data_IF_747824324081
#
_entry.id   IF_747824324081
#
_cell.length_a   1.000
_cell.length_b   1.000
_cell.length_c   1.000
_cell.angle_alpha   90.00
_cell.angle_beta   90.00
_cell.angle_gamma   90.00
#
_symmetry.space_group_name_H-M   'P 1'
#
loop_
_entity.id
_entity.type
_entity.pdbx_description
1 polymer ?
#
# COMPACT_ATOMS: atom_id res chain seq x y z
N UNK A 1 -18.69 -39.73 -47.77
CA UNK A 1 -17.25 -38.77 -47.50
C UNK A 1 -18.64 -37.75 -46.80
N UNK A 2 -18.08 -36.87 -45.73
CA UNK A 2 -18.83 -36.27 -44.72
C UNK A 2 -17.84 -35.28 -44.69
N UNK A 3 -17.32 -34.33 -45.33
CA UNK A 3 -16.51 -32.78 -44.79
C UNK A 3 -17.30 -31.86 -43.67
N UNK A 4 -16.69 -32.47 -42.78
CA UNK A 4 -16.53 -31.85 -41.38
C UNK A 4 -15.57 -30.23 -41.73
N UNK A 5 -16.70 -29.39 -41.47
CA UNK A 5 -16.33 -28.12 -41.25
C UNK A 5 -16.21 -27.41 -39.86
N UNK A 6 -14.75 -27.47 -39.66
CA UNK A 6 -14.62 -26.81 -38.82
C UNK A 6 -14.92 -25.70 -38.69
N UNK A 7 -15.28 -24.84 -37.93
CA UNK A 7 -15.81 -23.25 -37.99
C UNK A 7 -14.87 -22.72 -36.53
N UNK A 8 -13.66 -21.94 -37.08
CA UNK A 8 -12.49 -21.56 -36.37
C UNK A 8 -12.94 -20.26 -36.03
N UNK A 9 -13.37 -20.04 -34.71
CA UNK A 9 -13.70 -18.70 -34.26
C UNK A 9 -12.71 -17.53 -33.84
N UNK A 10 -12.21 -16.73 -34.38
CA UNK A 10 -11.21 -15.98 -34.15
C UNK A 10 -12.05 -15.00 -33.69
N UNK A 11 -11.88 -14.68 -32.18
CA UNK A 11 -11.88 -13.65 -31.23
C UNK A 11 -10.86 -13.08 -31.51
N UNK A 12 -10.95 -11.87 -31.79
CA UNK A 12 -10.16 -10.69 -32.25
C UNK A 12 -10.04 -10.02 -30.74
N UNK A 13 -9.59 -9.89 -30.27
CA UNK A 13 -8.80 -9.47 -29.02
C UNK A 13 -8.70 -7.83 -29.61
N UNK A 14 -8.86 -6.88 -29.34
CA UNK A 14 -8.91 -5.54 -29.90
C UNK A 14 -8.14 -4.77 -28.55
N UNK A 15 -6.58 -4.91 -28.18
CA UNK A 15 -5.74 -4.70 -27.14
C UNK A 15 -4.95 -3.63 -27.37
N UNK A 16 -6.29 -2.13 -27.23
CA UNK A 16 -5.72 -0.67 -27.37
C UNK A 16 -4.29 -0.64 -26.07
N UNK A 17 -2.70 -0.47 -26.63
CA UNK A 17 -1.68 -0.25 -26.12
C UNK A 17 -1.62 1.20 -26.36
N UNK A 18 -1.78 1.87 -25.36
CA UNK A 18 -1.15 3.08 -25.59
C UNK A 18 0.39 3.24 -24.64
N UNK A 19 0.95 3.70 -25.58
CA UNK A 19 2.69 3.56 -24.97
C UNK A 19 3.18 4.60 -25.20
N UNK A 20 3.52 4.85 -23.94
CA UNK A 20 3.88 6.28 -23.23
C UNK A 20 5.53 6.02 -23.28
N UNK A 21 5.93 6.92 -23.58
CA UNK A 21 7.82 6.43 -23.45
C UNK A 21 8.53 6.25 -22.21
N UNK A 22 8.24 4.86 -21.46
CA UNK A 22 9.15 4.50 -20.08
C UNK A 22 8.36 2.93 -20.63
N UNK A 23 8.68 2.09 -20.03
CA UNK A 23 7.95 0.38 -19.74
C UNK A 23 6.59 0.40 -18.51
N UNK A 24 5.81 1.46 -18.88
CA UNK A 24 4.55 1.76 -18.25
C UNK A 24 3.87 0.97 -19.09
N UNK A 25 2.82 0.08 -18.17
CA UNK A 25 1.86 -0.97 -18.54
C UNK A 25 0.42 -0.22 -17.73
N UNK A 26 0.16 0.86 -18.22
CA UNK A 26 -1.15 1.59 -18.00
C UNK A 26 -2.58 0.42 -18.54
N UNK A 27 -3.11 -0.09 -17.82
CA UNK A 27 -4.16 -0.76 -18.36
C UNK A 27 -5.62 -0.11 -18.06
N UNK A 28 -5.98 -0.08 -18.84
CA UNK A 28 -7.58 0.52 -19.08
C UNK A 28 -8.47 -0.70 -19.04
N UNK A 29 -8.65 -1.53 -18.37
CA UNK A 29 -9.68 -2.35 -18.81
C UNK A 29 -10.00 -3.36 -18.95
N UNK A 30 -10.30 -4.56 -18.39
CA UNK A 30 -11.10 -5.99 -18.11
C UNK A 30 -9.89 -6.61 -17.33
N UNK A 31 -10.94 -7.11 -16.12
CA UNK A 31 -10.55 -8.23 -15.10
C UNK A 31 -9.86 -9.54 -15.70
N UNK A 32 -8.83 -9.19 -16.10
CA UNK A 32 -8.36 -10.71 -16.04
C UNK A 32 -8.13 -11.87 -14.62
N UNK A 33 -9.01 -12.49 -14.14
CA UNK A 33 -8.74 -13.00 -12.95
C UNK A 33 -7.15 -13.46 -12.84
N UNK A 34 -6.65 -13.35 -12.18
CA UNK A 34 -5.08 -13.56 -12.03
C UNK A 34 -4.57 -13.57 -10.60
N UNK A 35 -5.25 -14.29 -9.89
CA UNK A 35 -5.09 -14.05 -8.29
C UNK A 35 -5.62 -12.92 -7.36
N UNK A 36 -5.55 -11.62 -7.77
CA UNK A 36 -6.03 -10.76 -6.89
C UNK A 36 -7.12 -10.38 -6.99
N UNK A 37 -8.07 -9.84 -5.86
CA UNK A 37 -9.45 -10.02 -5.49
C UNK A 37 -9.72 -8.45 -5.94
N UNK A 38 -9.45 -7.09 -5.58
CA UNK A 38 -9.02 -5.98 -5.91
C UNK A 38 -8.46 -5.37 -5.14
N UNK A 39 -8.67 -3.90 -5.03
CA UNK A 39 -7.41 -2.76 -4.28
C UNK A 39 -8.63 -1.80 -3.38
N UNK A 40 -8.18 -1.88 -2.29
CA UNK A 40 -9.02 -0.55 -1.64
C UNK A 40 -7.76 0.91 -1.90
N UNK A 41 -8.72 2.01 -1.78
CA UNK A 41 -7.33 3.24 -1.86
C UNK A 41 -8.33 4.20 -0.77
N UNK A 42 -7.37 5.18 0.56
CA UNK A 42 -8.00 5.75 0.88
C UNK A 42 -7.51 7.39 0.32
N UNK A 43 -8.35 8.44 0.41
CA UNK A 43 -8.49 9.64 0.24
C UNK A 43 -7.97 10.56 1.47
N UNK A 44 -7.35 11.72 1.37
CA UNK A 44 -6.77 12.43 2.95
C UNK A 44 -8.16 13.16 3.53
N UNK A 45 -9.39 13.08 2.87
CA UNK A 45 -10.74 13.17 3.90
C UNK A 45 -11.30 11.85 4.56
N UNK A 46 -10.36 10.82 4.42
CA UNK A 46 -11.36 9.37 4.45
C UNK A 46 -11.92 8.82 3.91
N UNK A 47 -12.31 9.11 2.53
CA UNK A 47 -13.10 8.26 1.46
C UNK A 47 -12.28 7.48 1.15
N UNK A 48 -12.99 6.04 1.26
CA UNK A 48 -12.59 4.63 0.79
C UNK A 48 -13.28 4.66 -0.49
N UNK A 49 -12.05 3.96 -1.58
CA UNK A 49 -12.35 3.57 -3.00
C UNK A 49 -12.19 2.03 -2.90
N UNK A 50 -12.93 1.73 -3.93
CA UNK A 50 -12.85 0.17 -4.07
C UNK A 50 -12.35 -0.30 -5.58
N UNK A 51 -11.69 -1.18 -6.33
CA UNK A 51 -11.85 -1.72 -7.41
C UNK A 51 -11.48 -3.18 -7.49
N UNK A 52 -11.80 -4.14 -8.32
CA UNK A 52 -11.92 -5.57 -8.63
C UNK A 52 -12.66 -6.08 -7.64
N UNK A 53 -12.97 -6.82 -7.25
CA UNK A 53 -13.90 -7.81 -6.03
C UNK A 53 -14.07 -7.09 -4.99
N UNK A 54 -13.15 -6.27 -4.09
CA UNK A 54 -13.35 -5.44 -3.07
C UNK A 54 -14.58 -4.79 -2.44
N UNK A 55 -15.17 -5.03 -1.07
CA UNK A 55 -16.34 -4.68 -0.86
C UNK A 55 -16.11 -3.50 0.22
N UNK A 56 -16.71 -2.20 -0.52
CA UNK A 56 -16.90 -0.95 -0.07
C UNK A 56 -18.28 -1.31 1.24
N UNK A 57 -17.32 -0.99 2.58
CA UNK A 57 -17.95 -1.51 3.85
C UNK A 57 -18.11 -0.06 4.18
N UNK A 58 -17.87 1.16 4.15
CA UNK A 58 -18.11 2.29 4.90
C UNK A 58 -17.07 3.11 4.40
N UNK A 59 -17.21 4.61 4.48
CA UNK A 59 -16.52 6.03 4.42
C UNK A 59 -16.41 6.75 5.88
N UNK A 60 -14.85 7.41 5.93
CA UNK A 60 -14.93 8.22 6.68
C UNK A 60 -15.23 9.08 6.11
N UNK A 61 -15.59 10.43 6.68
CA UNK A 61 -16.01 11.94 5.98
C UNK A 61 -15.22 13.21 6.34
N UNK A 62 -14.09 13.05 6.41
CA UNK A 62 -13.28 14.75 7.09
C UNK A 62 -13.58 15.72 6.53
N UNK A 63 -13.60 16.85 7.28
CA UNK A 63 -13.60 17.73 6.55
C UNK A 63 -12.50 18.34 6.56
N UNK A 64 -11.25 17.87 6.77
CA UNK A 64 -9.88 18.55 7.02
C UNK A 64 -9.24 17.34 6.47
N UNK A 65 -8.13 17.44 6.14
CA UNK A 65 -7.21 16.24 5.49
C UNK A 65 -6.72 15.51 6.96
N UNK A 66 -7.23 14.59 7.10
CA UNK A 66 -6.71 14.21 8.31
C UNK A 66 -6.90 12.52 8.67
N UNK A 67 -7.12 11.97 7.50
CA UNK A 67 -6.64 10.55 6.74
C UNK A 67 -5.43 10.56 7.05
N UNK A 68 -4.81 9.08 7.62
CA UNK A 68 -3.08 8.76 7.24
C UNK A 68 -3.44 7.23 6.78
N UNK A 69 -4.27 6.24 7.10
CA UNK A 69 -3.89 4.77 6.71
C UNK A 69 -4.92 3.86 7.11
N UNK A 70 -4.78 2.92 6.47
CA UNK A 70 -6.07 1.79 5.95
C UNK A 70 -6.04 0.43 6.03
N UNK A 71 -5.74 -0.19 6.44
CA UNK A 71 -5.64 -1.76 7.21
C UNK A 71 -6.66 -2.84 7.10
N UNK A 72 -6.35 -3.36 6.01
CA UNK A 72 -7.21 -4.97 5.87
C UNK A 72 -7.06 -5.86 6.38
N UNK A 73 -8.49 -6.27 7.19
CA UNK A 73 -8.98 -7.48 7.98
C UNK A 73 -9.21 -8.26 6.68
N UNK A 74 -10.01 -9.82 7.16
CA UNK A 74 -10.28 -11.00 6.40
C UNK A 74 -11.62 -10.13 5.48
N UNK A 75 -12.27 -9.32 6.54
CA UNK A 75 -13.80 -8.93 6.02
C UNK A 75 -14.14 -7.88 6.51
N UNK A 76 -13.32 -6.64 6.77
CA UNK A 76 -13.04 -5.70 7.19
C UNK A 76 -11.76 -4.84 6.77
N UNK A 77 -11.88 -3.30 7.39
CA UNK A 77 -10.72 -2.54 7.39
C UNK A 77 -10.81 -1.46 8.66
N UNK A 78 -9.34 -1.36 9.03
CA UNK A 78 -9.49 -0.39 10.57
C UNK A 78 -9.21 0.65 9.37
N UNK A 79 -8.89 2.06 9.60
CA UNK A 79 -8.42 3.14 9.34
C UNK A 79 -7.63 4.30 10.29
N UNK A 80 -7.13 5.19 9.72
CA UNK A 80 -6.26 6.03 11.00
C UNK A 80 -6.50 7.50 10.60
N UNK A 81 -6.97 7.79 11.83
CA UNK A 81 -6.18 9.62 12.08
C UNK A 81 -5.27 10.47 12.28
N UNK A 82 -4.92 11.28 11.80
CA UNK A 82 -3.51 12.14 12.43
C UNK A 82 -3.92 12.48 13.80
N UNK A 83 -5.15 12.03 14.57
CA UNK A 83 -5.19 12.18 16.10
C UNK A 83 -4.94 11.37 16.56
N UNK A 84 -4.46 9.71 16.09
CA UNK A 84 -4.59 8.69 16.24
C UNK A 84 -5.71 7.74 16.73
N UNK A 85 -6.96 8.39 16.02
CA UNK A 85 -8.38 7.72 16.14
C UNK A 85 -8.23 6.07 15.35
N UNK A 86 -8.82 5.43 15.72
CA UNK A 86 -8.76 4.41 15.04
C UNK A 86 -11.18 4.20 14.21
N UNK A 87 -10.76 4.14 13.09
CA UNK A 87 -12.29 3.70 12.84
C UNK A 87 -12.34 2.52 12.27
N UNK A 88 -13.21 1.39 12.64
CA UNK A 88 -13.62 -0.21 12.08
C UNK A 88 -15.04 -0.42 11.12
N UNK A 89 -14.68 -1.10 10.33
CA UNK A 89 -15.72 -1.29 9.35
C UNK A 89 -15.65 -3.01 9.23
N UNK A 90 -16.89 -3.54 8.83
CA UNK A 90 -17.11 -4.54 8.54
C UNK A 90 -16.93 -5.77 9.90
N UNK A 91 -16.08 -6.70 9.69
CA UNK A 91 -15.38 -7.30 11.19
C UNK A 91 -14.03 -6.71 11.80
N UNK A 92 -13.50 -6.10 11.52
CA UNK A 92 -12.25 -5.30 11.69
C UNK A 92 -12.48 -4.61 13.45
N UNK A 93 -11.63 -4.72 14.31
CA UNK A 93 -11.87 -4.67 15.53
C UNK A 93 -11.46 -3.81 16.46
N UNK A 94 -11.44 -2.69 16.54
CA UNK A 94 -10.73 -1.71 17.22
C UNK A 94 -10.61 -1.22 18.89
N UNK A 95 -9.63 -1.48 19.02
CA UNK A 95 -8.83 -1.79 20.40
C UNK A 95 -8.70 -0.72 20.92
N UNK A 96 -8.61 0.48 21.04
CA UNK A 96 -7.69 1.89 21.66
C UNK A 96 -8.02 2.92 20.37
N UNK A 97 -7.24 3.63 20.66
CA UNK A 97 -7.15 5.08 20.17
C UNK A 97 -5.75 5.85 20.69
N UNK A 98 -4.99 5.95 19.46
CA UNK A 98 -3.59 6.48 20.58
C UNK A 98 -3.97 8.05 20.70
N UNK A 99 -3.42 8.71 21.95
CA UNK A 99 -3.37 10.37 22.12
C UNK A 99 -2.36 10.94 21.48
N UNK A 100 -2.48 11.44 20.06
CA UNK A 100 -0.97 11.86 19.44
C UNK A 100 -1.81 13.14 18.93
N UNK A 101 -1.20 14.04 18.20
CA UNK A 101 -1.17 15.07 17.07
C UNK A 101 -0.89 14.67 15.71
N UNK A 102 0.11 13.61 15.79
CA UNK A 102 0.46 13.07 14.25
C UNK A 102 1.17 11.73 13.98
N UNK A 103 -0.26 11.18 14.16
CA UNK A 103 -0.44 9.60 14.01
C UNK A 103 0.24 9.86 12.40
N UNK A 104 0.74 8.58 12.02
CA UNK A 104 1.44 8.10 10.41
C UNK A 104 0.66 6.96 10.03
N UNK A 105 0.92 5.96 10.69
CA UNK A 105 0.71 4.54 10.43
C UNK A 105 0.03 3.95 11.16
N UNK A 106 -0.66 2.62 10.79
CA UNK A 106 -1.16 1.47 11.51
C UNK A 106 -0.97 0.05 11.47
N UNK A 107 -0.02 -0.42 12.23
CA UNK A 107 0.17 -2.26 11.61
C UNK A 107 -0.89 -2.81 12.34
N UNK A 108 -1.20 -4.13 11.84
CA UNK A 108 -2.15 -4.96 12.21
C UNK A 108 -1.27 -6.38 12.70
N UNK A 109 -1.72 -6.72 14.22
CA UNK A 109 -1.34 -7.82 14.67
C UNK A 109 -2.56 -8.62 14.80
N UNK A 110 -2.31 -10.26 14.96
CA UNK A 110 -3.00 -11.18 14.90
C UNK A 110 -4.49 -10.86 15.78
N UNK A 111 -4.88 -10.08 17.13
CA UNK A 111 -6.03 -9.22 17.52
C UNK A 111 -5.46 -8.04 18.32
N UNK A 112 -4.99 -6.98 17.30
CA UNK A 112 -4.86 -6.23 18.06
C UNK A 112 -3.80 -5.06 16.66
N UNK A 113 -2.79 -4.13 17.27
CA UNK A 113 -2.67 -3.34 16.04
C UNK A 113 -1.46 -2.47 17.12
N UNK A 114 -0.66 -1.99 16.13
CA UNK A 114 0.73 -0.37 16.30
C UNK A 114 0.08 0.72 15.49
N UNK A 115 0.13 1.83 16.33
CA UNK A 115 0.37 2.93 15.71
C UNK A 115 1.59 4.12 15.96
N UNK A 116 2.26 4.23 15.00
CA UNK A 116 2.74 5.28 15.10
C UNK A 116 2.60 6.50 14.85
N UNK A 117 3.74 7.47 15.57
CA UNK A 117 3.45 8.79 15.15
C UNK A 117 5.08 9.16 14.74
N UNK A 118 4.45 10.44 13.78
CA UNK A 118 5.77 11.19 13.17
C UNK A 118 6.78 11.24 14.32
N UNK A 119 6.60 11.35 15.26
CA UNK A 119 8.33 11.71 16.41
C UNK A 119 8.73 9.97 16.50
N UNK A 120 8.21 9.13 16.34
CA UNK A 120 8.71 7.14 16.40
C UNK A 120 8.16 7.28 17.72
N UNK A 121 6.84 7.44 18.13
CA UNK A 121 6.65 7.03 19.46
C UNK A 121 5.48 5.72 18.62
N UNK A 122 5.72 4.63 19.44
CA UNK A 122 5.34 3.27 18.92
C UNK A 122 3.93 3.04 20.16
N UNK A 123 2.45 3.65 19.71
CA UNK A 123 1.23 2.49 20.41
C UNK A 123 0.60 0.99 20.54
N UNK A 124 1.02 0.60 20.89
CA UNK A 124 0.66 -0.88 21.46
C UNK A 124 -1.13 -1.24 21.99
N UNK A 125 -1.34 -1.97 21.13
CA UNK A 125 -3.58 -2.29 21.23
C UNK A 125 -3.30 -3.70 21.33
N UNK A 126 -4.29 -4.22 21.50
CA UNK A 126 -4.95 -5.46 21.64
C UNK A 126 -3.56 -6.09 22.45
N UNK A 127 -3.24 -7.61 21.83
CA UNK A 127 -1.90 -8.60 21.23
C UNK A 127 -0.78 -7.81 21.24
N UNK A 128 -0.68 -6.90 20.59
CA UNK A 128 0.86 -5.89 19.92
C UNK A 128 1.58 -5.97 21.45
N UNK A 129 3.04 -6.50 21.29
CA UNK A 129 3.80 -6.33 22.30
C UNK A 129 4.89 -5.16 21.44
N UNK A 130 5.07 -4.13 23.27
CA UNK A 130 5.81 -3.34 23.13
C UNK A 130 7.45 -3.43 22.97
N UNK A 131 8.03 -3.70 21.84
CA UNK A 131 9.30 -3.26 21.32
C UNK A 131 10.38 -1.98 21.23
N UNK A 132 9.55 -0.80 21.53
CA UNK A 132 10.38 -0.06 22.02
C UNK A 132 9.53 1.14 21.24
N UNK A 133 10.47 2.36 21.12
CA UNK A 133 10.44 3.76 20.54
C UNK A 133 10.84 4.21 19.74
N UNK A 134 11.43 4.93 18.66
CA UNK A 134 12.10 5.68 17.74
C UNK A 134 12.34 7.18 18.06
N UNK A 135 13.52 7.68 17.79
CA UNK A 135 13.51 8.97 17.54
C UNK A 135 13.66 9.63 16.84
N UNK A 136 12.94 10.92 16.28
CA UNK A 136 13.45 11.52 14.69
C UNK A 136 12.24 11.36 14.21
N UNK A 137 11.82 11.92 12.63
CA UNK A 137 10.99 12.14 11.90
C UNK A 137 10.81 10.74 10.92
N UNK A 138 9.26 10.20 11.38
CA UNK A 138 9.28 8.65 10.65
C UNK A 138 8.50 9.23 9.65
N UNK A 139 8.24 7.99 9.12
CA UNK A 139 6.92 8.15 7.34
C UNK A 139 6.12 6.84 7.54
N UNK A 140 6.66 5.72 8.54
CA UNK A 140 6.47 4.63 7.98
C UNK A 140 6.86 3.18 8.61
N UNK A 141 5.89 2.57 9.03
CA UNK A 141 6.42 0.76 10.29
C UNK A 141 6.57 -0.48 9.36
N UNK A 142 6.66 -1.07 9.63
CA UNK A 142 6.47 -2.19 9.02
C UNK A 142 6.56 -3.60 10.07
N UNK A 143 5.63 -4.74 10.02
CA UNK A 143 6.35 -5.52 11.28
C UNK A 143 6.98 -7.12 10.69
N UNK A 144 7.40 -7.16 11.87
CA UNK A 144 7.93 -8.42 11.87
C UNK A 144 7.27 -9.61 12.34
N UNK A 145 8.19 -10.80 12.35
CA UNK A 145 6.87 -11.80 13.75
C UNK A 145 7.37 -10.91 14.72
N UNK A 146 8.47 -10.93 15.50
CA UNK A 146 8.56 -10.45 17.02
C UNK A 146 9.49 -9.23 17.05
N UNK A 147 9.00 -7.95 16.00
CA UNK A 147 9.09 -6.86 15.76
C UNK A 147 9.36 -5.93 14.87
N UNK A 148 9.53 -5.05 14.77
CA UNK A 148 9.12 -3.74 13.58
C UNK A 148 10.32 -2.77 12.89
N UNK A 149 10.17 -2.49 11.80
CA UNK A 149 11.15 -1.81 11.40
C UNK A 149 10.49 -0.03 11.51
N UNK A 150 11.16 0.63 11.74
CA UNK A 150 10.71 2.10 11.50
C UNK A 150 11.15 3.01 10.74
N UNK A 151 10.72 3.39 9.48
CA UNK A 151 11.55 4.01 8.50
C UNK A 151 11.50 5.85 8.45
N UNK A 152 12.17 6.24 8.73
CA UNK A 152 12.47 7.52 9.08
C UNK A 152 12.88 8.26 7.19
N UNK A 153 12.26 9.64 7.29
CA UNK A 153 11.97 10.62 5.89
C UNK A 153 13.52 10.79 5.01
N UNK A 154 14.85 10.31 5.81
CA UNK A 154 15.69 10.59 5.15
C UNK A 154 16.20 9.32 4.52
N UNK A 155 15.16 8.28 4.94
CA UNK A 155 15.50 6.78 4.58
C UNK A 155 16.85 5.78 5.36
N UNK A 156 16.90 6.71 6.98
CA UNK A 156 16.94 5.81 7.42
C UNK A 156 16.14 4.56 8.71
N UNK A 157 16.53 3.40 8.66
CA UNK A 157 15.85 2.38 9.41
C UNK A 157 16.20 2.17 11.06
N UNK A 158 15.33 2.27 11.83
CA UNK A 158 15.25 2.14 13.00
C UNK A 158 14.91 0.35 13.34
N UNK A 159 15.40 -0.50 14.19
CA UNK A 159 15.21 -1.90 14.01
C UNK A 159 14.52 -2.47 15.15
N UNK A 160 14.13 -2.84 15.33
CA UNK A 160 13.18 -3.46 16.89
C UNK A 160 13.11 -5.12 17.09
N UNK A 161 13.07 -5.62 18.20
CA UNK A 161 12.51 -6.69 17.96
C UNK A 161 13.70 -7.97 17.42
N UNK A 162 12.77 -8.48 16.16
CA UNK A 162 13.69 -9.36 15.79
C UNK A 162 14.16 -9.01 14.20
N UNK A 163 14.02 -7.51 14.13
CA UNK A 163 13.78 -6.51 12.20
C UNK A 163 15.74 -6.59 12.56
N UNK A 164 15.73 -7.29 11.36
CA UNK A 164 17.45 -7.00 10.67
C UNK A 164 17.64 -6.10 9.87
N UNK A 165 18.40 -4.83 9.95
CA UNK A 165 18.52 -3.90 8.82
C UNK A 165 19.55 -4.46 7.81
N UNK A 166 18.86 -4.34 6.59
CA UNK A 166 19.70 -4.66 5.35
C UNK A 166 20.44 -3.09 4.57
N UNK A 167 20.10 -2.09 5.17
CA UNK A 167 20.47 -0.95 4.45
C UNK A 167 19.55 0.29 4.80
N UNK A 168 20.20 1.43 4.73
CA UNK A 168 19.06 3.00 4.53
C UNK A 168 19.02 3.00 3.02
N UNK A 169 18.15 3.86 2.28
CA UNK A 169 18.24 5.04 1.86
C UNK A 169 18.68 6.00 1.66
N UNK A 170 18.86 7.19 0.67
CA UNK A 170 19.81 8.42 0.86
C UNK A 170 18.97 9.42 0.59
N UNK A 171 17.43 9.22 0.42
CA UNK A 171 16.17 9.79 -0.24
C UNK A 171 15.62 10.68 0.57
N UNK A 172 14.53 11.35 0.17
CA UNK A 172 13.26 11.70 0.92
C UNK A 172 12.11 10.83 0.53
N UNK A 173 12.17 9.46 1.63
CA UNK A 173 11.28 8.60 1.65
C UNK A 173 10.22 8.51 2.26
N UNK A 174 9.64 7.70 1.78
CA UNK A 174 7.66 8.31 2.05
C UNK A 174 6.97 6.59 2.37
N UNK A 175 7.54 5.55 2.07
CA UNK A 175 6.92 4.05 1.98
C UNK A 175 8.53 2.61 2.00
N UNK A 176 7.76 1.56 3.32
CA UNK A 176 8.50 1.11 2.87
C UNK A 176 7.64 -0.46 2.75
N UNK A 177 8.02 -1.46 1.89
CA UNK A 177 7.46 -2.90 1.81
C UNK A 177 8.54 -4.13 2.34
N UNK A 178 8.12 -5.17 3.04
CA UNK A 178 8.72 -6.06 3.22
C UNK A 178 9.12 -7.71 2.86
N UNK A 179 9.78 -7.87 2.00
CA UNK A 179 10.05 -9.34 1.61
C UNK A 179 10.48 -10.08 2.43
N UNK A 180 10.77 -11.59 2.23
CA UNK A 180 10.97 -12.64 3.22
C UNK A 180 12.18 -12.24 3.90
N UNK A 181 13.43 -11.47 3.20
CA UNK A 181 14.76 -11.52 3.79
C UNK A 181 14.94 -10.08 3.30
N UNK A 182 14.22 -8.86 3.28
CA UNK A 182 15.20 -7.29 2.59
C UNK A 182 13.36 -6.79 3.05
N UNK A 183 13.67 -5.40 2.16
CA UNK A 183 12.81 -4.59 1.92
C UNK A 183 12.44 -3.59 0.69
N UNK A 184 12.07 -2.87 0.15
CA UNK A 184 11.79 -1.55 -0.53
C UNK A 184 11.52 -0.58 0.03
N UNK A 185 12.25 0.59 -0.28
CA UNK A 185 12.14 2.19 0.62
C UNK A 185 11.67 2.62 -0.89
N UNK A 186 10.47 3.10 -1.03
CA UNK A 186 10.02 4.30 -1.94
C UNK A 186 10.66 5.66 -1.33
N UNK A 187 11.16 6.23 -2.88
CA UNK A 187 11.49 8.03 -2.46
C UNK A 187 10.35 8.67 -3.04
N UNK A 188 9.57 9.61 -2.28
CA UNK A 188 9.20 10.68 -2.93
C UNK A 188 9.04 11.48 -4.28
N UNK A 189 10.51 10.94 -4.69
CA UNK A 189 10.99 11.60 -6.58
C UNK A 189 10.06 10.33 -6.99
N UNK A 190 9.80 9.14 -6.39
CA UNK A 190 9.75 8.04 -7.23
C UNK A 190 10.54 7.04 -7.55
N UNK A 191 11.73 7.07 -7.05
CA UNK A 191 12.82 6.00 -6.83
C UNK A 191 12.80 5.10 -5.97
N UNK A 192 12.89 3.80 -6.21
CA UNK A 192 12.75 2.86 -5.85
C UNK A 192 13.87 1.86 -5.05
N UNK A 193 14.57 1.80 -3.69
CA UNK A 193 15.55 1.10 -3.49
C UNK A 193 15.37 0.06 -2.83
N UNK A 194 16.43 -1.13 -3.52
CA UNK A 194 16.15 -2.44 -2.68
C UNK A 194 17.28 -2.83 -2.20
N UNK A 195 16.68 -3.88 -0.67
CA UNK A 195 17.62 -4.39 -0.07
C UNK A 195 17.15 -6.03 0.56
N UNK A 196 18.59 -6.27 0.86
CA UNK A 196 18.25 -7.93 0.93
C UNK A 196 17.83 -8.51 0.08
N UNK A 197 16.95 -9.53 -0.22
CA UNK A 197 16.54 -10.38 -1.62
C UNK A 197 15.06 -9.39 -2.49
N UNK A 198 15.10 -8.38 -1.61
CA UNK A 198 14.40 -7.37 -2.54
C UNK A 198 14.55 -7.79 -4.34
N UNK A 199 13.92 -7.63 -5.19
CA UNK A 199 14.33 -7.83 -6.52
C UNK A 199 14.21 -6.51 -7.40
N UNK A 200 14.95 -5.68 -8.27
CA UNK A 200 14.43 -4.56 -8.62
C UNK A 200 13.47 -5.36 -10.17
N UNK A 201 12.23 -4.88 -10.54
CA UNK A 201 11.02 -5.37 -11.09
C UNK A 201 11.12 -4.35 -11.97
N UNK A 202 12.00 -3.28 -11.82
CA UNK A 202 11.99 -1.82 -12.93
C UNK A 202 10.67 -0.87 -12.26
N UNK A 203 11.64 0.27 -11.96
CA UNK A 203 10.67 1.58 -11.99
C UNK A 203 10.74 2.38 -13.00
N UNK A 204 9.75 3.04 -12.37
CA UNK A 204 9.61 4.74 -13.66
C UNK A 204 10.21 5.65 -12.43
N UNK A 205 11.96 6.69 -12.55
CA UNK A 205 12.10 7.83 -11.80
C UNK A 205 11.19 9.06 -12.32
N UNK A 206 10.44 8.51 -13.31
CA UNK A 206 9.74 10.13 -13.28
C UNK A 206 8.49 9.85 -12.83
N UNK A 207 8.37 9.07 -11.90
CA UNK A 207 6.96 9.49 -11.60
C UNK A 207 7.15 10.57 -10.19
N UNK A 208 5.68 11.29 -10.06
CA UNK A 208 5.76 12.76 -9.49
C UNK A 208 4.04 12.21 -8.76
N UNK A 209 4.61 13.24 -7.27
CA UNK A 209 3.74 12.60 -6.24
C UNK A 209 3.34 11.31 -5.90
N UNK A 210 4.25 10.27 -6.10
CA UNK A 210 3.69 9.18 -5.60
C UNK A 210 3.42 8.96 -3.47
N UNK A 211 2.56 7.98 -3.45
CA UNK A 211 2.04 8.04 -2.36
C UNK A 211 2.53 7.09 -1.29
N UNK A 212 2.63 5.74 -1.95
CA UNK A 212 2.45 4.61 -1.65
C UNK A 212 2.96 3.56 -2.38
N UNK A 213 3.70 2.39 -1.62
CA UNK A 213 3.75 0.80 -2.50
C UNK A 213 3.84 -0.26 -1.62
N UNK A 214 2.97 -0.83 -2.82
CA UNK A 214 2.25 -2.69 -2.52
C UNK A 214 2.65 -3.56 -2.80
N UNK A 215 3.63 -4.84 -2.25
CA UNK A 215 3.46 -5.90 -2.74
C UNK A 215 2.55 -7.02 -2.87
N UNK A 216 2.96 -6.92 -4.00
CA UNK A 216 2.36 -8.47 -5.00
C UNK A 216 2.44 -9.90 -4.33
N UNK A 217 1.76 -10.65 -3.32
CA UNK A 217 2.57 -12.20 -2.98
C UNK A 217 4.24 -11.83 -2.63
N UNK A 218 4.29 -10.72 -1.62
CA UNK A 218 5.75 -10.47 -1.28
C UNK A 218 6.79 -10.42 -1.59
N UNK A 219 6.79 -10.40 -3.39
CA UNK A 219 7.93 -10.18 -4.42
C UNK A 219 7.72 -10.86 -5.47
N UNK A 220 6.31 -10.67 -6.15
CA UNK A 220 5.95 -10.77 -7.92
C UNK A 220 5.72 -9.66 -8.29
N UNK A 221 6.08 -8.53 -8.06
CA UNK A 221 5.52 -7.19 -8.08
C UNK A 221 4.89 -6.74 -7.41
N UNK A 222 5.03 -5.25 -7.62
CA UNK A 222 4.30 -4.24 -6.85
C UNK A 222 3.98 -3.09 -7.84
N UNK A 223 2.98 -2.27 -6.80
CA UNK A 223 2.00 -1.39 -7.30
C UNK A 223 2.54 0.14 -6.46
N UNK A 224 2.34 1.17 -7.32
CA UNK A 224 3.11 2.47 -6.85
C UNK A 224 1.62 3.34 -6.81
N UNK A 225 1.19 3.62 -5.97
CA UNK A 225 0.01 5.25 -5.80
C UNK A 225 0.69 6.33 -6.06
N UNK A 226 -0.34 7.10 -7.03
CA UNK A 226 -0.04 8.21 -6.77
C UNK A 226 -0.46 8.99 -6.18
N UNK A 227 -0.65 10.43 -5.97
CA UNK A 227 -1.67 11.17 -5.29
C UNK A 227 -3.19 11.40 -6.34
N UNK A 228 -3.25 11.01 -7.29
CA UNK A 228 -4.54 11.10 -8.38
C UNK A 228 -5.29 9.73 -8.53
N UNK A 229 -4.36 8.85 -7.51
CA UNK A 229 -5.12 7.43 -7.16
C UNK A 229 -4.50 6.58 -8.42
N UNK A 230 -3.49 7.09 -9.17
CA UNK A 230 -3.26 5.91 -10.43
C UNK A 230 -2.22 4.71 -9.78
N UNK A 231 -2.68 4.06 -9.78
CA UNK A 231 -1.67 2.41 -8.83
C UNK A 231 -1.29 1.87 -10.74
N UNK A 232 0.56 2.19 -10.32
CA UNK A 232 1.31 1.87 -11.19
C UNK A 232 1.88 0.62 -11.42
N UNK A 233 1.83 -0.51 -12.25
CA UNK A 233 1.97 -2.06 -11.47
C UNK A 233 3.95 -2.18 -12.66
N UNK A 234 4.33 -3.44 -11.65
CA UNK A 234 5.82 -3.45 -11.72
C UNK A 234 5.76 -4.82 -11.93
N UNK A 235 6.35 -5.48 -12.84
CA UNK A 235 6.50 -7.25 -13.07
C UNK A 235 4.64 -8.01 -13.19
N UNK A 236 3.63 -7.61 -12.20
CA UNK A 236 2.92 -8.10 -12.33
C UNK A 236 2.01 -8.19 -13.42
N UNK A 237 0.95 -9.38 -13.31
CA UNK A 237 0.40 -9.35 -15.07
C UNK A 237 -0.88 -8.73 -14.69
N UNK A 238 -0.74 -7.62 -15.96
CA UNK A 238 -2.31 -6.57 -15.35
C UNK A 238 -2.73 -5.88 -14.51
N UNK A 239 -2.40 -4.38 -14.65
CA UNK A 239 -2.78 -3.29 -13.58
C UNK A 239 -4.61 -3.26 -13.29
N UNK A 240 -4.77 -2.45 -12.15
CA UNK A 240 -5.71 -2.76 -12.04
C UNK A 240 -6.32 -1.41 -12.58
N UNK A 241 -7.36 -1.32 -13.07
CA UNK A 241 -7.87 0.50 -13.26
C UNK A 241 -7.45 1.20 -11.98
N UNK A 242 -7.24 1.96 -12.01
CA UNK A 242 -7.36 3.18 -10.91
C UNK A 242 -8.63 3.58 -10.46
N UNK A 243 -9.23 3.55 -9.31
CA UNK A 243 -10.71 4.58 -8.96
C UNK A 243 -10.99 5.77 -10.18
N UNK A 244 -12.01 5.87 -9.90
CA UNK A 244 -12.30 7.71 -10.85
C UNK A 244 -12.06 8.70 -9.44
N UNK A 245 -11.32 9.50 -10.20
CA UNK A 245 -10.78 10.52 -9.58
C UNK A 245 -11.26 11.20 -8.29
N UNK A 246 -10.51 11.14 -7.41
CA UNK A 246 -10.95 11.84 -5.92
C UNK A 246 -11.10 13.46 -6.69
N UNK A 247 -12.65 13.96 -6.75
CA UNK A 247 -12.62 15.42 -6.79
C UNK A 247 -12.12 16.38 -5.83
N UNK A 248 -11.92 15.66 -4.85
CA UNK A 248 -11.80 16.74 -3.59
C UNK A 248 -10.31 16.60 -3.03
N UNK A 249 -9.63 15.63 -3.00
CA UNK A 249 -8.73 15.49 -2.33
C UNK A 249 -7.82 14.24 -2.92
N UNK A 250 -6.40 13.80 -2.18
CA UNK A 250 -5.44 13.46 -2.91
C UNK A 250 -5.79 12.46 -2.30
N UNK A 251 -5.40 11.04 -3.36
CA UNK A 251 -5.05 9.68 -2.53
C UNK A 251 -3.70 9.75 -2.08
N UNK A 252 -3.64 9.09 -0.80
CA UNK A 252 -2.71 9.19 0.26
C UNK A 252 -2.18 7.41 0.64
N UNK A 253 -2.95 6.27 0.63
CA UNK A 253 -3.29 5.27 0.66
C UNK A 253 -3.57 3.84 -0.03
N UNK A 254 -3.16 2.80 -0.14
CA UNK A 254 -3.74 1.70 -0.87
C UNK A 254 -3.38 0.42 -0.53
N UNK A 255 -4.54 -0.29 -0.07
CA UNK A 255 -4.48 -2.42 0.30
C UNK A 255 -4.46 -2.79 -0.82
N UNK A 256 -3.84 -4.19 -0.80
CA UNK A 256 -4.46 -4.76 -1.94
C UNK A 256 -5.21 -6.25 -1.27
N UNK A 257 -6.28 -6.41 -1.61
CA UNK A 257 -7.18 -7.75 -1.67
C UNK A 257 -7.07 -9.00 -2.25
N UNK A 258 -5.97 -9.37 -1.70
CA UNK A 258 -5.08 -11.25 -1.58
C UNK A 258 -6.14 -11.82 -2.05
#
# INVERSE_FOLDING_TARGET
MKNSTILLAIVLISLVILTFSGNRNVFLGETVDRGYKGLYFLDEFGKIYVSGSAKHLGNLRFRERIARDLELTKNGYLALDKYGSVYSFGDAIRRGDANTKDAIDLELTSNGYYILDRSGKVYVFGDAEDFGSGYGIYVDMELTSDGYYLLKNNGEIDVFGDAVSYGNADGDSIDMELTDNGYYILEKNGKLNFFGDAIDQGYDDGLENVQDIELINKSKGYYILDSKGLAYSYLASAGFPGPEFSEDGSYIDMEILE
#
